data_IF_712076125803
#
_entry.id   IF_712076125803
#
_cell.length_a   1.000
_cell.length_b   1.000
_cell.length_c   1.000
_cell.angle_alpha   90.00
_cell.angle_beta   90.00
_cell.angle_gamma   90.00
#
_symmetry.space_group_name_H-M   'P 1'
#
loop_
_entity.id
_entity.type
_entity.pdbx_description
1 polymer ?
#
# COMPACT_ATOMS: atom_id res chain seq x y z
N UNK A 1 3.44 11.16 10.36
CA UNK A 1 3.12 10.15 8.77
C UNK A 1 2.06 10.80 7.70
N UNK A 2 2.26 10.82 6.61
CA UNK A 2 1.10 11.07 6.13
C UNK A 2 0.11 9.97 6.12
N UNK A 3 -1.35 9.20 5.88
CA UNK A 3 -1.54 7.97 5.63
C UNK A 3 -0.99 7.20 4.57
N UNK A 4 -0.04 5.85 4.73
CA UNK A 4 0.51 5.45 4.27
C UNK A 4 -0.48 4.34 3.61
N UNK A 5 0.52 3.53 2.37
CA UNK A 5 -0.51 2.30 1.80
C UNK A 5 0.51 1.37 1.48
N UNK A 6 0.77 0.00 1.81
CA UNK A 6 1.63 -0.85 1.34
C UNK A 6 0.98 -2.19 0.80
N UNK A 7 1.38 -2.02 -0.75
CA UNK A 7 1.43 -3.44 -1.22
C UNK A 7 2.57 -3.84 -1.67
N UNK A 8 2.46 -5.11 -1.35
CA UNK A 8 3.67 -6.09 -1.32
C UNK A 8 3.19 -7.47 -2.24
N UNK A 9 4.26 -8.13 -2.83
CA UNK A 9 3.82 -9.75 -3.63
C UNK A 9 4.55 -10.55 -2.57
N UNK A 10 3.36 -11.79 -1.98
CA UNK A 10 3.77 -12.72 -1.68
C UNK A 10 5.24 -13.75 -2.15
N UNK A 11 5.50 -13.68 -3.57
CA UNK A 11 6.48 -14.36 -3.91
C UNK A 11 7.57 -13.73 -4.20
N UNK A 12 7.77 -12.54 -3.94
CA UNK A 12 8.76 -11.66 -4.08
C UNK A 12 10.10 -11.99 -3.50
N UNK A 13 11.18 -12.18 -5.01
CA UNK A 13 12.44 -12.93 -4.63
C UNK A 13 13.31 -12.23 -4.10
N UNK A 14 12.97 -10.83 -4.43
CA UNK A 14 14.21 -9.58 -4.29
C UNK A 14 14.06 -8.84 -3.22
N UNK A 15 12.82 -8.70 -2.44
CA UNK A 15 12.83 -8.09 -1.19
C UNK A 15 11.93 -8.79 -0.57
N UNK A 16 12.01 -10.01 0.19
CA UNK A 16 10.84 -10.52 0.89
C UNK A 16 10.17 -10.27 1.70
N UNK A 17 9.02 -11.07 1.60
CA UNK A 17 7.81 -10.55 2.98
C UNK A 17 7.64 -10.18 3.86
N UNK A 18 8.31 -10.72 4.75
CA UNK A 18 9.03 -10.63 5.94
C UNK A 18 8.99 -9.07 6.07
N UNK A 19 10.37 -8.48 5.28
CA UNK A 19 10.90 -7.26 5.69
C UNK A 19 9.72 -6.18 5.67
N UNK A 20 8.24 -6.42 4.70
CA UNK A 20 7.36 -5.82 4.32
C UNK A 20 6.34 -5.55 5.98
N UNK A 21 6.24 -6.95 6.39
CA UNK A 21 5.92 -6.82 7.40
C UNK A 21 6.07 -6.59 8.50
N UNK A 22 7.32 -6.11 9.04
CA UNK A 22 8.38 -6.00 9.36
C UNK A 22 8.00 -3.94 9.88
N UNK A 23 8.52 -3.59 8.31
CA UNK A 23 8.23 -2.08 8.27
C UNK A 23 6.37 -1.67 8.43
N UNK A 24 5.76 -2.60 8.39
CA UNK A 24 4.25 -2.16 8.41
C UNK A 24 4.05 -2.12 9.94
N UNK A 25 4.45 -2.93 10.64
CA UNK A 25 4.33 -2.99 11.95
C UNK A 25 5.28 -1.94 12.91
N UNK A 26 6.53 -1.93 12.77
CA UNK A 26 6.90 -0.03 12.78
C UNK A 26 6.56 0.53 12.92
N UNK A 27 5.52 1.17 11.40
CA UNK A 27 5.43 2.14 10.92
C UNK A 27 3.64 2.16 11.80
N UNK A 28 3.17 1.35 11.88
CA UNK A 28 1.98 1.31 12.71
C UNK A 28 2.03 1.59 14.16
N UNK A 29 3.34 1.19 14.56
CA UNK A 29 3.92 1.57 16.12
C UNK A 29 3.83 3.29 16.76
N UNK A 30 4.47 3.64 15.12
CA UNK A 30 4.96 5.47 15.12
C UNK A 30 4.10 5.72 15.38
N UNK A 31 3.16 5.77 13.75
CA UNK A 31 1.94 6.64 13.04
C UNK A 31 1.45 6.65 13.44
N UNK A 32 0.39 8.21 13.19
CA UNK A 32 -1.01 8.52 13.91
C UNK A 32 -1.95 9.07 12.98
N UNK A 33 -1.18 8.12 11.82
CA UNK A 33 -1.98 8.18 10.52
C UNK A 33 -2.19 6.67 10.07
N UNK A 34 -3.57 6.19 9.26
CA UNK A 34 -4.05 5.24 9.11
C UNK A 34 -2.67 4.51 8.03
N UNK A 35 -2.18 3.18 8.31
CA UNK A 35 -1.30 2.30 7.62
C UNK A 35 -2.01 1.01 7.27
N UNK A 36 -2.49 1.38 5.71
CA UNK A 36 -3.03 0.02 4.82
C UNK A 36 -1.74 -0.72 4.62
N UNK A 37 -1.83 -1.71 4.39
CA UNK A 37 -1.18 -3.21 4.24
C UNK A 37 -2.57 -4.69 3.13
N UNK A 38 -1.38 -4.48 2.08
CA UNK A 38 -2.16 -6.24 1.42
C UNK A 38 -1.02 -6.30 0.67
N UNK A 39 -1.26 -7.84 0.44
CA UNK A 39 -0.71 -8.39 -0.05
C UNK A 39 -0.96 -9.35 -1.38
N UNK A 40 -0.65 -9.03 -2.37
CA UNK A 40 -0.64 -9.94 -3.43
C UNK A 40 -0.57 -11.53 -3.80
N UNK A 41 -1.08 -12.06 -3.69
CA UNK A 41 -1.32 -13.42 -3.77
C UNK A 41 -0.45 -13.87 -5.39
N UNK A 42 0.59 -14.62 -5.62
CA UNK A 42 1.62 -15.04 -6.54
C UNK A 42 2.29 -14.04 -7.27
N UNK A 43 2.63 -12.49 -6.38
CA UNK A 43 3.62 -11.70 -7.35
C UNK A 43 4.37 -11.58 -6.74
N UNK A 44 5.38 -11.27 -7.96
CA UNK A 44 6.77 -11.16 -7.72
C UNK A 44 7.09 -9.58 -7.60
N UNK A 45 8.18 -9.54 -7.16
CA UNK A 45 8.83 -7.71 -7.24
C UNK A 45 8.03 -6.72 -8.08
N UNK A 46 8.29 -6.97 -9.27
CA UNK A 46 8.03 -6.05 -10.66
C UNK A 46 6.06 -6.84 -10.71
N UNK A 47 5.29 -6.73 -9.62
CA UNK A 47 3.89 -7.40 -10.03
C UNK A 47 3.10 -6.41 -10.98
N UNK A 48 3.59 -5.03 -10.97
CA UNK A 48 3.02 -4.01 -11.73
C UNK A 48 3.62 -3.51 -13.04
N UNK A 49 4.80 -4.42 -13.53
CA UNK A 49 5.14 -3.53 -14.69
C UNK A 49 4.63 -3.99 -15.51
N UNK A 50 4.03 -5.46 -15.82
CA UNK A 50 2.97 -5.69 -17.19
C UNK A 50 1.19 -5.00 -16.84
N UNK A 51 0.47 -5.39 -17.72
CA UNK A 51 -0.85 -5.50 -17.84
C UNK A 51 -1.15 -6.75 -17.30
N UNK A 52 -1.72 -6.74 -15.63
CA UNK A 52 -2.05 -8.51 -15.05
C UNK A 52 -3.19 -7.91 -14.36
N UNK A 53 -3.76 -8.81 -14.29
CA UNK A 53 -4.61 -9.02 -12.62
C UNK A 53 -4.64 -8.34 -11.06
N UNK A 54 -2.64 -8.72 -11.10
CA UNK A 54 -2.54 -8.14 -9.56
C UNK A 54 -2.22 -6.55 -9.82
N UNK A 55 -1.44 -6.69 -11.37
CA UNK A 55 -1.03 -4.76 -11.68
C UNK A 55 -2.38 -3.98 -12.05
N UNK A 56 -3.75 -4.76 -11.81
CA UNK A 56 -4.91 -3.85 -12.03
C UNK A 56 -5.91 -4.29 -10.97
N UNK A 57 -5.81 -5.20 -10.23
CA UNK A 57 -5.92 -4.88 -8.41
C UNK A 57 -4.56 -4.04 -7.24
N UNK A 58 -4.12 -3.51 -7.97
CA UNK A 58 -2.75 -2.76 -7.57
C UNK A 58 -3.06 -1.40 -8.11
N UNK A 59 -3.60 -1.17 -9.11
CA UNK A 59 -4.31 0.37 -9.87
C UNK A 59 -5.54 0.41 -8.41
N UNK A 60 -6.18 -0.45 -8.64
CA UNK A 60 -7.77 -0.33 -7.93
C UNK A 60 -7.49 0.19 -6.92
N UNK A 61 -6.24 -0.65 -6.01
CA UNK A 61 -6.22 -0.29 -4.52
C UNK A 61 -5.64 1.21 -3.99
N UNK A 62 -4.92 1.71 -4.88
CA UNK A 62 -4.41 2.76 -5.02
C UNK A 62 -5.00 4.24 -5.47
N UNK A 63 -5.80 4.04 -6.30
CA UNK A 63 -6.74 4.68 -7.07
C UNK A 63 -7.65 4.92 -5.13
N UNK A 64 -8.22 4.13 -5.03
CA UNK A 64 -9.26 3.68 -3.64
C UNK A 64 -8.69 4.50 -2.64
N UNK A 65 -7.37 4.28 -2.52
CA UNK A 65 -6.94 4.78 -0.98
C UNK A 65 -6.35 6.34 -1.02
N UNK A 66 -6.02 6.62 -2.40
CA UNK A 66 -5.39 8.00 -2.87
C UNK A 66 -6.78 9.08 -2.86
N UNK A 67 -8.28 8.37 -3.56
CA UNK A 67 -9.41 9.52 -3.51
C UNK A 67 -9.14 9.30 -1.98
N UNK A 68 -9.89 8.61 -0.91
CA UNK A 68 -9.99 8.91 0.12
C UNK A 68 -9.19 9.70 1.15
N UNK A 69 -8.24 9.27 1.18
CA UNK A 69 -6.70 10.30 1.30
C UNK A 69 -6.71 11.81 1.16
N UNK A 70 -7.13 12.01 0.02
CA UNK A 70 -7.28 13.47 -1.16
C UNK A 70 -8.55 13.97 0.10
N UNK A 71 -9.46 13.10 -0.27
CA UNK A 71 -11.25 13.47 0.63
C UNK A 71 -10.26 13.62 2.03
N UNK A 72 -10.03 13.26 2.95
CA UNK A 72 -9.05 13.97 3.58
C UNK A 72 -8.55 15.20 3.79
N UNK A 73 -7.66 14.96 3.43
CA UNK A 73 -6.97 16.51 2.77
C UNK A 73 -8.12 17.68 2.58
N UNK A 74 -8.44 17.58 1.84
CA UNK A 74 -9.99 18.80 1.14
C UNK A 74 -10.66 18.97 3.07
N UNK A 75 -10.74 18.33 3.16
CA UNK A 75 -11.77 18.19 4.67
C UNK A 75 -10.79 18.88 5.95
N UNK A 76 -9.50 18.70 6.14
CA UNK A 76 -8.65 19.63 7.10
C UNK A 76 -8.47 21.00 6.17
N UNK A 77 -8.55 21.58 5.49
CA UNK A 77 -8.56 22.14 4.34
C UNK A 77 -9.59 23.40 5.09
N UNK A 78 -10.80 23.55 4.87
CA UNK A 78 -11.80 24.18 5.38
C UNK A 78 -12.11 24.69 6.71
N UNK A 79 -11.59 23.71 7.91
CA UNK A 79 -11.11 24.30 9.14
C UNK A 79 -9.83 25.39 8.43
#
# INVERSE_FOLDING_TARGET
APPFFVIHGDSDSLAPLDGARRFVEALRKTSRSAVAFAVLPGAQHGFEVFASARALHAINGVERFLAWAHGLYLEAKKE
#
